data_IF_221162562406
#
_entry.id   IF_221162562406
#
_cell.length_a   1.000
_cell.length_b   1.000
_cell.length_c   1.000
_cell.angle_alpha   90.00
_cell.angle_beta   90.00
_cell.angle_gamma   90.00
#
_symmetry.space_group_name_H-M   'P 1'
#
loop_
_entity.id
_entity.type
_entity.pdbx_description
1 polymer ?
#
# COMPACT_ATOMS: atom_id res chain seq x y z
N UNK A 1 -17.33 27.34 -19.26
CA UNK A 1 -16.70 26.94 -17.95
C UNK A 1 -16.00 27.95 -17.00
N UNK A 2 -15.93 28.51 -15.76
CA UNK A 2 -15.38 28.91 -15.55
C UNK A 2 -14.13 28.69 -15.22
N UNK A 3 -12.73 29.77 -14.56
CA UNK A 3 -11.63 29.72 -14.39
C UNK A 3 -11.64 28.23 -13.37
N UNK A 4 -12.11 28.75 -12.24
CA UNK A 4 -12.46 27.66 -11.27
C UNK A 4 -12.37 26.34 -11.80
N UNK A 5 -13.45 25.87 -12.34
CA UNK A 5 -14.26 25.13 -13.43
C UNK A 5 -12.91 24.30 -13.69
N UNK A 6 -12.39 24.88 -14.18
CA UNK A 6 -11.23 24.26 -15.07
C UNK A 6 -9.73 23.80 -14.29
N UNK A 7 -9.45 24.52 -13.54
CA UNK A 7 -8.44 24.00 -12.54
C UNK A 7 -8.69 23.07 -11.68
N UNK A 8 -10.08 23.38 -11.40
CA UNK A 8 -10.97 21.89 -10.41
C UNK A 8 -10.43 20.33 -11.47
N UNK A 9 -10.83 20.57 -12.37
CA UNK A 9 -11.43 19.31 -13.66
C UNK A 9 -9.69 19.17 -13.66
N UNK A 10 -8.53 19.61 -13.74
CA UNK A 10 -7.09 19.66 -13.92
C UNK A 10 -6.82 18.62 -12.96
N UNK A 11 -7.08 19.48 -11.67
CA UNK A 11 -6.61 18.54 -10.50
C UNK A 11 -6.83 17.41 -10.12
N UNK A 12 -8.63 17.00 -10.31
CA UNK A 12 -8.81 16.09 -10.80
C UNK A 12 -8.11 15.16 -11.20
N UNK A 13 -7.84 15.04 -12.58
CA UNK A 13 -7.15 14.14 -13.25
C UNK A 13 -5.68 13.78 -13.06
N UNK A 14 -4.55 14.98 -12.34
CA UNK A 14 -3.90 14.26 -11.40
C UNK A 14 -4.16 13.21 -10.35
N UNK A 15 -4.70 13.66 -9.72
CA UNK A 15 -5.47 12.75 -8.41
C UNK A 15 -5.85 11.52 -9.54
N UNK A 16 -6.54 11.40 -10.28
CA UNK A 16 -7.08 9.94 -11.21
C UNK A 16 -5.70 9.15 -11.61
N UNK A 17 -4.58 10.21 -12.08
CA UNK A 17 -3.74 9.32 -12.58
C UNK A 17 -2.48 9.18 -11.17
N UNK A 18 -2.38 9.90 -10.25
CA UNK A 18 -2.17 9.09 -8.69
C UNK A 18 -2.51 7.67 -8.81
N UNK A 19 -4.10 8.06 -8.07
CA UNK A 19 -4.53 6.59 -8.20
C UNK A 19 -4.66 5.52 -9.13
N UNK A 20 -4.83 5.50 -10.68
CA UNK A 20 -4.07 4.73 -11.14
C UNK A 20 -2.75 3.62 -10.79
N UNK A 21 -1.79 4.84 -10.25
CA UNK A 21 -0.11 4.62 -9.92
C UNK A 21 -0.58 3.72 -8.88
N UNK A 22 -1.28 4.34 -8.19
CA UNK A 22 -1.73 3.42 -6.28
C UNK A 22 -1.80 1.87 -7.19
N UNK A 23 -3.10 2.13 -7.49
CA UNK A 23 -3.66 0.84 -7.78
C UNK A 23 -2.41 -0.40 -8.24
N UNK A 24 -1.39 0.01 -9.66
CA UNK A 24 -0.71 -0.98 -10.25
C UNK A 24 0.65 -1.20 -9.04
N UNK A 25 0.86 -0.45 -7.91
CA UNK A 25 2.19 -0.56 -6.99
C UNK A 25 1.08 -1.22 -6.06
N UNK A 26 0.39 -1.76 -5.48
CA UNK A 26 -0.55 -2.49 -4.97
C UNK A 26 -0.35 -3.83 -5.41
N UNK A 27 -0.86 -3.81 -6.57
CA UNK A 27 -1.11 -5.18 -7.35
C UNK A 27 0.26 -5.93 -7.61
N UNK A 28 1.34 -5.05 -8.12
CA UNK A 28 2.92 -5.42 -8.20
C UNK A 28 3.54 -5.87 -6.48
N UNK A 29 2.68 -5.37 -5.41
CA UNK A 29 3.18 -5.56 -4.08
C UNK A 29 2.65 -7.31 -3.94
N UNK A 30 1.52 -7.18 -4.05
CA UNK A 30 0.69 -8.53 -4.02
C UNK A 30 1.04 -9.67 -4.80
N UNK A 31 1.83 -9.59 -6.01
CA UNK A 31 2.81 -10.57 -6.70
C UNK A 31 3.63 -11.32 -6.03
N UNK A 32 4.60 -10.12 -5.18
CA UNK A 32 5.54 -10.08 -4.84
C UNK A 32 5.00 -11.11 -3.61
N UNK A 33 3.83 -10.96 -2.34
CA UNK A 33 3.61 -11.26 -1.60
C UNK A 33 3.23 -12.95 -1.88
N UNK A 34 2.63 -13.26 -2.59
CA UNK A 34 2.30 -14.50 -3.18
C UNK A 34 3.64 -15.13 -3.86
N UNK A 35 5.21 -14.65 -4.20
CA UNK A 35 6.17 -15.43 -4.61
C UNK A 35 6.50 -15.76 -3.16
N UNK A 36 6.29 -14.61 -2.47
CA UNK A 36 6.96 -14.92 -0.62
C UNK A 36 6.43 -15.90 -0.06
N UNK A 37 5.12 -16.27 -0.04
CA UNK A 37 3.89 -17.39 0.24
C UNK A 37 4.31 -18.26 -0.21
N UNK A 38 4.93 -18.29 -1.83
CA UNK A 38 5.43 -19.66 -2.24
C UNK A 38 6.66 -20.31 -1.76
N UNK A 39 7.39 -19.31 -1.73
CA UNK A 39 8.79 -19.32 -0.44
C UNK A 39 8.10 -19.90 0.63
N UNK A 40 7.80 -19.58 1.20
CA UNK A 40 7.55 -19.68 2.64
C UNK A 40 7.31 -21.57 3.19
N UNK A 41 5.90 -21.92 2.09
CA UNK A 41 5.40 -23.48 2.20
C UNK A 41 6.70 -24.18 1.62
N UNK A 42 7.54 -24.06 0.58
CA UNK A 42 8.60 -25.06 0.00
C UNK A 42 9.90 -24.62 1.07
N UNK A 43 9.59 -24.04 1.80
CA UNK A 43 11.11 -23.51 2.81
C UNK A 43 10.42 -24.33 4.41
N UNK A 44 8.93 -24.53 4.62
CA UNK A 44 8.16 -24.48 5.55
C UNK A 44 8.47 -23.88 6.91
N UNK A 45 8.32 -22.45 6.18
CA UNK A 45 8.65 -21.01 6.91
C UNK A 45 7.09 -20.34 7.11
N UNK A 46 6.63 -20.01 8.64
CA UNK A 46 5.34 -20.42 8.80
C UNK A 46 4.98 -18.67 7.99
N UNK A 47 3.92 -18.51 7.41
CA UNK A 47 3.22 -18.06 6.84
C UNK A 47 2.63 -16.52 7.71
N UNK A 48 2.78 -16.62 8.93
CA UNK A 48 2.59 -15.18 9.87
C UNK A 48 4.04 -15.00 10.49
N UNK A 49 4.57 -13.77 10.07
CA UNK A 49 5.44 -12.90 11.01
C UNK A 49 5.16 -11.90 11.60
N UNK A 50 4.86 -11.52 12.99
CA UNK A 50 4.68 -10.33 13.57
C UNK A 50 6.06 -9.31 13.38
N UNK A 51 7.28 -10.03 13.17
CA UNK A 51 8.33 -9.32 13.40
C UNK A 51 8.47 -8.22 12.07
N UNK A 52 8.13 -9.07 10.96
CA UNK A 52 8.19 -8.77 9.57
C UNK A 52 7.07 -7.66 9.39
N UNK A 53 5.69 -7.25 9.86
CA UNK A 53 4.93 -6.15 10.28
C UNK A 53 5.26 -4.93 11.34
N UNK A 54 6.02 -5.25 12.35
CA UNK A 54 6.72 -4.46 13.02
C UNK A 54 7.62 -3.56 12.23
N UNK A 55 8.49 -4.54 11.41
CA UNK A 55 9.04 -3.46 10.28
C UNK A 55 8.47 -3.00 9.15
N UNK A 56 7.77 -3.15 9.16
CA UNK A 56 6.90 -2.63 7.73
C UNK A 56 6.48 -1.07 8.55
N UNK A 57 5.64 -0.98 9.61
CA UNK A 57 5.05 0.06 10.16
C UNK A 57 6.66 1.21 10.47
N UNK A 58 7.71 0.63 11.18
CA UNK A 58 8.55 1.29 11.26
C UNK A 58 9.10 2.03 9.94
N UNK A 59 9.08 1.62 9.12
CA UNK A 59 9.46 1.60 7.55
C UNK A 59 8.72 3.25 7.01
N UNK A 60 7.87 2.67 7.17
CA UNK A 60 6.51 3.46 6.37
C UNK A 60 6.70 5.02 7.26
N UNK A 61 5.89 4.64 9.00
CA UNK A 61 6.65 5.72 9.78
C UNK A 61 7.86 6.81 8.97
N UNK A 62 8.97 6.09 9.15
CA UNK A 62 10.29 6.91 8.57
C UNK A 62 9.89 7.18 7.23
N UNK A 63 9.30 7.59 6.01
CA UNK A 63 8.95 7.43 4.92
C UNK A 63 8.26 8.55 4.75
N UNK A 64 7.27 8.76 6.13
CA UNK A 64 5.89 9.89 5.74
C UNK A 64 6.91 11.20 5.78
N UNK A 65 7.19 11.84 4.71
CA UNK A 65 7.50 13.54 4.64
C UNK A 65 6.27 14.03 4.31
N UNK A 66 5.21 13.77 4.12
CA UNK A 66 4.14 14.06 3.38
C UNK A 66 3.13 15.27 4.55
N UNK A 67 1.99 15.79 3.64
CA UNK A 67 0.97 16.17 4.63
C UNK A 67 0.20 15.58 5.32
N UNK A 68 0.06 14.13 5.39
CA UNK A 68 -0.57 13.24 6.10
C UNK A 68 0.24 12.99 7.56
N UNK A 69 -0.73 12.78 8.24
CA UNK A 69 0.11 12.51 10.01
C UNK A 69 0.49 10.76 9.94
N UNK A 70 1.03 10.44 10.90
CA UNK A 70 1.44 8.82 10.72
C UNK A 70 0.16 8.15 10.85
N UNK A 71 -0.71 8.25 12.00
CA UNK A 71 -1.59 7.31 12.11
C UNK A 71 -2.84 7.03 10.87
N UNK A 72 -2.77 8.47 10.10
CA UNK A 72 -3.38 8.34 8.70
C UNK A 72 -2.64 6.89 7.61
N UNK A 73 -0.94 6.94 7.27
CA UNK A 73 -0.39 5.85 7.03
C UNK A 73 -0.61 4.92 7.95
N UNK A 74 -0.40 4.69 8.97
CA UNK A 74 -0.61 3.68 9.85
C UNK A 74 -1.95 2.67 9.65
N UNK A 75 -2.82 3.51 9.52
CA UNK A 75 -4.40 2.77 9.32
C UNK A 75 -3.85 2.77 7.42
N UNK A 76 -3.96 3.31 7.10
CA UNK A 76 -3.66 2.88 5.24
C UNK A 76 -3.21 1.13 4.80
N UNK A 77 -1.64 0.80 5.86
CA UNK A 77 -0.68 0.16 5.65
C UNK A 77 -1.21 -1.34 6.53
N UNK A 78 -2.26 -0.69 7.35
CA UNK A 78 -2.98 -1.96 8.10
C UNK A 78 -4.19 -2.38 7.12
N UNK A 79 -4.57 -1.68 6.66
CA UNK A 79 -6.04 -2.25 5.83
C UNK A 79 -4.70 -2.74 4.24
N UNK A 80 -4.23 -2.29 4.02
CA UNK A 80 -3.24 -3.36 2.68
C UNK A 80 -2.68 -4.12 3.79
N UNK A 81 -1.88 -4.16 4.46
CA UNK A 81 -1.50 -5.71 5.12
C UNK A 81 -2.78 -6.85 4.98
N UNK A 82 -3.33 -6.16 5.73
CA UNK A 82 -5.31 -6.89 5.94
C UNK A 82 -5.59 -7.84 4.51
N UNK A 83 -5.40 -6.60 3.47
CA UNK A 83 -5.84 -7.54 2.46
C UNK A 83 -5.01 -8.14 1.59
N UNK A 84 -3.87 -8.08 2.15
CA UNK A 84 -2.47 -9.00 1.90
C UNK A 84 -2.39 -10.25 1.88
N UNK A 85 -3.23 -10.62 3.29
CA UNK A 85 -3.19 -11.88 4.39
C UNK A 85 -3.82 -12.81 3.80
N UNK A 86 -5.15 -11.78 3.16
CA UNK A 86 -6.75 -12.42 2.54
C UNK A 86 -6.19 -13.23 1.18
N UNK A 87 -5.05 -12.88 0.58
CA UNK A 87 -4.65 -13.23 -0.69
C UNK A 87 -3.90 -14.80 -0.28
N UNK A 88 -3.19 -14.87 1.36
CA UNK A 88 -2.22 -15.56 2.08
C UNK A 88 -3.48 -16.76 2.22
N UNK A 89 -4.90 -17.03 2.37
CA UNK A 89 -6.01 -17.81 2.93
C UNK A 89 -6.17 -19.00 1.54
#
# INVERSE_FOLDING_TARGET
>A
MTKIEKELEELREEVDKIDERVVQILNKRADIVLKIRKLKIEGAFPIYDPRREEKIFEKISALNSGPLYDDAIHRIYETILHCMKDLEQ
#
